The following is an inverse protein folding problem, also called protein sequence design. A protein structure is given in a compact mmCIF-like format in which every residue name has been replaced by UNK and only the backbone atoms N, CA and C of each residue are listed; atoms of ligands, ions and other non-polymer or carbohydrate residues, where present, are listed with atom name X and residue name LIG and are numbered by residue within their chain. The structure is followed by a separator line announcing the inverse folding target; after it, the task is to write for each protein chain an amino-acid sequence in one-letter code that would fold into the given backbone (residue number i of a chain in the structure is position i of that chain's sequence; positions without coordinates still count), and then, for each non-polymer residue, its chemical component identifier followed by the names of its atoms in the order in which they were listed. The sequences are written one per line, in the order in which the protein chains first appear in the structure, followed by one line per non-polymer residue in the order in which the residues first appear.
data_IF_042618240263
#
_entry.id   IF_042618240263
#
_cell.length_a   1.000
_cell.length_b   1.000
_cell.length_c   1.000
_cell.angle_alpha   90.00
_cell.angle_beta   90.00
_cell.angle_gamma   90.00
#
_symmetry.space_group_name_H-M   'P 1'
#
loop_
_entity.id
_entity.type
_entity.pdbx_description
1 polymer ?
#
# COMPACT_ATOMS: atom_id res chain seq x y z
N UNK A 1 -43.94 8.98 -26.82
CA UNK A 1 -42.36 9.64 -26.36
C UNK A 1 -42.23 9.62 -24.57
N UNK A 2 -41.72 8.62 -24.74
CA UNK A 2 -40.99 8.08 -23.18
C UNK A 2 -39.56 7.67 -23.57
N UNK A 3 -38.32 8.37 -24.04
CA UNK A 3 -37.20 7.68 -24.61
C UNK A 3 -36.24 8.64 -22.98
N UNK A 4 -36.62 8.75 -21.63
CA UNK A 4 -35.77 9.54 -20.88
C UNK A 4 -36.21 8.85 -20.18
N UNK A 5 -34.32 8.07 -19.28
CA UNK A 5 -34.52 7.34 -17.89
C UNK A 5 -33.72 5.64 -18.23
N UNK A 6 -33.48 5.25 -18.93
CA UNK A 6 -32.38 4.55 -18.73
C UNK A 6 -30.98 4.50 -19.25
N UNK A 7 -30.41 5.73 -19.70
CA UNK A 7 -29.17 6.03 -20.18
C UNK A 7 -28.45 6.76 -18.37
N UNK A 8 -29.64 6.86 -17.58
CA UNK A 8 -28.94 8.08 -16.40
C UNK A 8 -28.33 6.48 -15.15
N UNK A 9 -29.15 5.57 -15.22
CA UNK A 9 -29.37 4.85 -14.32
C UNK A 9 -27.44 3.67 -15.24
N UNK A 10 -28.03 3.60 -16.41
CA UNK A 10 -26.35 2.85 -16.77
C UNK A 10 -25.42 3.92 -16.42
N UNK A 11 -25.18 5.27 -15.82
CA UNK A 11 -24.03 5.46 -16.17
C UNK A 11 -23.57 5.29 -14.07
N UNK A 12 -24.66 5.59 -14.00
CA UNK A 12 -24.45 5.53 -12.23
C UNK A 12 -23.36 3.99 -12.02
N UNK A 13 -24.09 3.18 -12.74
CA UNK A 13 -23.85 1.66 -12.47
C UNK A 13 -22.01 1.27 -12.76
N UNK A 14 -21.99 2.07 -14.05
CA UNK A 14 -20.57 2.17 -14.23
C UNK A 14 -19.60 2.89 -13.72
N UNK A 15 -19.67 3.76 -12.79
CA UNK A 15 -19.11 4.68 -12.33
C UNK A 15 -18.46 3.84 -11.11
N UNK A 16 -19.20 3.27 -10.33
CA UNK A 16 -19.17 2.45 -9.22
C UNK A 16 -18.52 1.36 -9.38
N UNK A 17 -18.52 0.67 -10.76
CA UNK A 17 -17.86 -0.38 -11.07
C UNK A 17 -16.68 0.12 -11.72
N UNK A 18 -16.21 1.46 -12.01
CA UNK A 18 -14.73 1.83 -12.53
C UNK A 18 -13.75 1.92 -11.27
N UNK A 19 -14.59 2.55 -10.14
CA UNK A 19 -13.87 2.67 -8.52
C UNK A 19 -13.10 1.61 -8.12
N UNK A 20 -14.20 0.46 -7.75
CA UNK A 20 -13.41 -0.79 -7.43
C UNK A 20 -12.90 -1.80 -8.41
N UNK A 21 -12.70 -1.54 -10.18
CA UNK A 21 -11.92 -2.09 -10.62
C UNK A 21 -10.45 -1.61 -11.12
N UNK A 22 -10.21 -0.20 -10.32
CA UNK A 22 -9.22 0.58 -10.85
C UNK A 22 -8.05 -0.28 -9.20
N UNK A 23 -8.94 0.02 -8.17
CA UNK A 23 -8.40 -0.81 -7.00
C UNK A 23 -7.34 -2.43 -6.93
N UNK A 24 -8.42 -2.78 -7.87
CA UNK A 24 -8.11 -4.34 -7.72
C UNK A 24 -7.12 -4.62 -8.91
N UNK A 25 -6.44 -3.62 -9.56
CA UNK A 25 -5.07 -3.47 -10.24
C UNK A 25 -4.08 -2.94 -10.19
N UNK A 26 -4.08 -2.44 -8.88
CA UNK A 26 -2.93 -1.21 -7.98
C UNK A 26 -2.13 -2.04 -7.71
N UNK A 27 -1.17 -1.24 -7.52
CA UNK A 27 0.58 -1.87 -6.54
C UNK A 27 -0.12 -0.68 -5.50
N UNK A 28 0.38 -0.74 -4.39
CA UNK A 28 0.89 -0.09 -3.05
C UNK A 28 2.48 -1.01 -2.23
N UNK A 29 2.98 0.40 -1.74
CA UNK A 29 3.97 -0.01 -1.11
C UNK A 29 3.72 -0.99 0.01
N UNK A 30 4.72 -1.85 0.07
CA UNK A 30 4.69 -2.75 1.94
C UNK A 30 6.02 -2.90 2.58
N UNK A 31 6.05 -3.36 3.22
CA UNK A 31 7.24 -2.98 4.21
C UNK A 31 8.61 -1.90 4.69
N UNK A 32 9.47 -2.17 4.70
CA UNK A 32 10.49 -1.21 5.97
C UNK A 32 10.60 0.39 4.75
N UNK A 33 10.34 1.72 5.02
CA UNK A 33 10.67 2.71 4.38
C UNK A 33 12.03 3.27 4.66
N UNK A 34 12.60 2.50 5.91
CA UNK A 34 13.94 2.53 5.76
C UNK A 34 14.60 1.96 4.97
N UNK A 35 15.58 2.79 3.63
CA UNK A 35 16.62 2.60 2.91
C UNK A 35 17.69 1.57 3.58
N UNK A 36 18.41 2.09 4.71
CA UNK A 36 19.47 1.52 5.44
C UNK A 36 18.88 0.03 6.51
N UNK A 37 17.48 -0.05 6.36
CA UNK A 37 17.05 -1.28 7.23
C UNK A 37 16.85 -2.36 6.33
N UNK A 38 17.13 -1.78 4.91
CA UNK A 38 17.19 -3.18 3.91
C UNK A 38 18.21 -2.68 3.24
N UNK A 39 19.43 -3.69 3.63
CA UNK A 39 18.71 -5.21 3.50
C UNK A 39 18.61 -5.71 4.94
N UNK A 40 19.50 -5.16 5.91
CA UNK A 40 19.51 -5.96 7.27
C UNK A 40 18.54 -7.27 7.67
N UNK A 41 19.42 -7.99 8.27
CA UNK A 41 18.49 -9.48 8.68
C UNK A 41 17.89 -8.74 10.28
N UNK A 42 16.66 -9.59 10.59
CA UNK A 42 16.51 -9.24 12.02
C UNK A 42 17.00 -8.86 13.41
N UNK A 43 18.64 -9.22 13.47
CA UNK A 43 19.43 -9.35 14.40
C UNK A 43 19.89 -7.99 14.40
N UNK A 44 20.61 -7.61 13.16
CA UNK A 44 21.17 -5.92 12.86
C UNK A 44 19.71 -4.86 12.60
N UNK A 45 18.98 -5.17 11.98
CA UNK A 45 17.29 -4.52 12.49
C UNK A 45 17.21 -4.08 14.53
N UNK A 46 17.58 -4.71 14.92
CA UNK A 46 17.20 -4.60 16.06
C UNK A 46 18.49 -3.46 16.70
N UNK A 47 19.81 -3.84 15.87
CA UNK A 47 20.85 -3.01 16.32
C UNK A 47 20.88 -1.82 15.83
N UNK A 48 20.42 -1.61 14.84
CA UNK A 48 20.08 0.06 14.01
C UNK A 48 18.87 0.68 14.36
N UNK A 49 17.97 -0.31 15.61
CA UNK A 49 16.89 0.70 15.62
C UNK A 49 15.48 0.43 14.64
N UNK A 50 15.70 -0.11 13.69
CA UNK A 50 14.88 -0.59 12.56
C UNK A 50 13.43 -1.06 13.01
N UNK A 51 13.54 -1.74 14.15
CA UNK A 51 12.29 -3.00 14.80
C UNK A 51 11.02 -2.09 14.07
N UNK A 52 10.72 -1.37 14.76
CA UNK A 52 8.53 -0.71 14.31
C UNK A 52 8.03 -1.05 12.88
N UNK A 53 9.32 -0.67 12.15
CA UNK A 53 8.71 -0.61 10.73
C UNK A 53 9.12 -1.53 9.30
N UNK A 54 10.33 -2.50 10.01
CA UNK A 54 10.68 -3.73 9.25
C UNK A 54 10.09 -4.92 9.96
N UNK A 55 9.61 -5.32 10.78
CA UNK A 55 8.50 -5.80 11.90
C UNK A 55 7.92 -6.73 10.85
N UNK A 56 6.98 -6.47 9.83
CA UNK A 56 5.95 -7.06 9.01
C UNK A 56 7.10 -8.12 7.99
N UNK A 57 8.51 -7.75 7.96
CA UNK A 57 9.19 -9.08 7.14
C UNK A 57 9.78 -9.88 7.55
N UNK A 58 9.68 -9.74 9.43
CA UNK A 58 10.01 -10.69 10.08
C UNK A 58 9.86 -12.17 9.73
N UNK A 59 8.63 -12.79 9.71
CA UNK A 59 8.13 -13.56 9.51
C UNK A 59 6.65 -14.09 7.92
N UNK A 60 7.67 -13.84 6.74
CA UNK A 60 6.63 -13.77 5.42
C UNK A 60 5.82 -14.99 5.43
N UNK A 61 4.79 -14.94 5.06
CA UNK A 61 3.57 -16.07 4.69
C UNK A 61 4.03 -17.38 3.85
N UNK A 62 4.74 -16.99 3.07
CA UNK A 62 5.51 -17.85 2.34
C UNK A 62 6.54 -18.48 2.87
N UNK A 63 6.97 -18.60 3.91
CA UNK A 63 8.68 -19.04 4.43
C UNK A 63 8.35 -19.17 5.84
N UNK A 64 9.33 -19.83 6.24
CA UNK A 64 9.04 -20.03 7.82
C UNK A 64 9.82 -18.70 8.37
N UNK A 65 10.63 -18.10 7.78
CA UNK A 65 11.31 -17.10 8.44
C UNK A 65 11.73 -15.92 7.33
N UNK A 66 12.60 -14.74 7.82
CA UNK A 66 13.31 -13.86 6.80
C UNK A 66 14.76 -15.16 6.10
N UNK A 67 15.69 -15.32 6.82
CA UNK A 67 16.54 -16.13 5.85
C UNK A 67 16.02 -17.31 5.18
N UNK A 68 15.15 -17.85 4.89
CA UNK A 68 14.51 -18.50 4.02
C UNK A 68 14.02 -17.73 3.18
N UNK A 69 13.70 -16.95 3.13
CA UNK A 69 12.81 -16.12 2.27
C UNK A 69 13.49 -15.22 1.19
N UNK A 70 15.07 -15.00 1.78
CA UNK A 70 15.65 -13.49 1.62
C UNK A 70 17.24 -14.33 1.38
N UNK A 71 17.41 -15.63 1.65
CA UNK A 71 18.64 -16.08 2.11
C UNK A 71 19.68 -15.59 2.80
N UNK A 72 21.49 -15.56 2.91
CA UNK A 72 22.33 -14.75 3.13
C UNK A 72 22.40 -13.43 2.20
N UNK A 73 21.74 -13.19 1.32
CA UNK A 73 21.70 -12.26 0.18
C UNK A 73 20.76 -11.23 0.18
N UNK A 74 19.88 -11.35 0.90
CA UNK A 74 19.22 -10.06 1.71
C UNK A 74 18.28 -9.33 -0.13
N UNK A 75 17.39 -10.18 -0.44
CA UNK A 75 17.08 -9.76 -1.82
C UNK A 75 15.89 -8.58 -1.66
N UNK A 76 16.40 -7.56 -2.19
CA UNK A 76 15.98 -5.86 -2.04
C UNK A 76 14.19 -6.01 -2.91
N UNK A 77 14.35 -6.97 -4.22
CA UNK A 77 13.28 -6.72 -4.51
C UNK A 77 12.18 -7.66 -4.59
N UNK A 78 11.42 -8.26 -3.79
CA UNK A 78 10.24 -8.93 -3.46
C UNK A 78 8.80 -8.16 -2.96
N UNK A 79 7.65 -8.50 -2.80
CA UNK A 79 6.29 -8.55 -3.17
C UNK A 79 5.52 -9.06 -2.08
N UNK A 80 4.50 -9.12 -1.70
CA UNK A 80 3.31 -9.74 -1.15
C UNK A 80 1.80 -9.50 -2.34
N UNK A 81 1.50 -10.80 -2.25
CA UNK A 81 0.09 -10.67 -3.24
C UNK A 81 -0.65 -11.29 -2.54
N UNK A 82 -2.02 -10.33 -2.95
CA UNK A 82 -3.69 -10.93 -1.86
C UNK A 82 -3.77 -12.54 -2.03
N UNK A 83 -4.21 -12.75 -0.59
CA UNK A 83 -5.01 -14.05 -0.18
C UNK A 83 -6.13 -14.72 -1.04
N UNK A 84 -7.05 -13.50 -1.78
CA UNK A 84 -7.97 -13.83 -2.54
C UNK A 84 -7.41 -14.39 -4.33
N UNK A 85 -6.31 -14.20 -4.85
CA UNK A 85 -5.52 -14.39 -6.33
C UNK A 85 -6.13 -15.65 -6.68
N UNK A 86 -6.24 -16.84 -5.51
CA UNK A 86 -6.51 -17.82 -6.07
C UNK A 86 -7.40 -18.69 -4.49
N UNK A 87 -8.04 -19.50 -4.60
CA UNK A 87 -8.38 -20.35 -3.63
C UNK A 87 -7.26 -20.90 -2.69
N UNK A 88 -5.92 -21.26 -2.97
CA UNK A 88 -4.40 -21.29 -2.49
C UNK A 88 -3.59 -20.45 -3.29
N UNK A 89 -3.01 -19.22 -2.33
CA UNK A 89 -2.43 -18.63 -2.66
C UNK A 89 -0.87 -19.33 -2.81
N UNK A 90 -0.78 -19.81 -1.75
CA UNK A 90 0.28 -20.71 -1.02
C UNK A 90 1.29 -21.37 -2.57
N UNK A 91 0.38 -21.65 -3.58
CA UNK A 91 0.66 -22.27 -5.03
C UNK A 91 1.98 -20.95 -5.54
N UNK A 92 1.50 -20.12 -5.26
CA UNK A 92 2.48 -18.76 -5.62
C UNK A 92 3.56 -18.94 -5.32
N UNK A 93 3.55 -19.04 -3.68
CA UNK A 93 5.11 -18.89 -3.07
C UNK A 93 6.37 -19.60 -3.71
N UNK A 94 7.39 -18.48 -4.18
CA UNK A 94 8.57 -19.23 -4.66
C UNK A 94 8.39 -18.54 -5.79
N UNK A 95 6.98 -18.17 -6.48
CA UNK A 95 7.47 -17.56 -8.00
C UNK A 95 7.86 -16.20 -7.97
N UNK A 96 8.14 -15.71 -9.31
CA UNK A 96 8.11 -14.03 -9.00
C UNK A 96 6.68 -13.14 -9.35
N UNK A 97 6.23 -11.89 -9.15
CA UNK A 97 5.82 -11.53 -9.35
C UNK A 97 6.39 -10.37 -10.11
N UNK A 98 6.13 -9.96 -11.54
CA UNK A 98 6.79 -9.49 -12.75
C UNK A 98 5.64 -8.48 -12.85
N UNK A 99 6.26 -6.85 -12.99
CA UNK A 99 5.30 -6.07 -13.22
C UNK A 99 5.60 -5.26 -13.84
N UNK A 100 4.58 -3.94 -14.49
CA UNK A 100 5.03 -3.05 -15.37
C UNK A 100 4.39 -2.00 -15.23
N UNK A 101 4.53 -0.75 -15.12
CA UNK A 101 3.72 0.21 -15.39
C UNK A 101 2.81 0.84 -16.50
N UNK A 102 1.25 0.74 -16.42
CA UNK A 102 0.53 1.25 -17.74
C UNK A 102 0.61 3.27 -17.77
N UNK A 103 2.27 3.52 -17.59
CA UNK A 103 1.88 5.42 -17.81
C UNK A 103 1.70 6.29 -18.96
N UNK A 104 1.33 5.13 -20.14
CA UNK A 104 0.96 5.28 -21.67
C UNK A 104 2.47 6.72 -22.10
N UNK A 105 3.53 5.90 -21.95
CA UNK A 105 4.79 6.54 -22.46
C UNK A 105 5.43 4.94 -23.15
N UNK A 106 6.26 5.04 -23.75
CA UNK A 106 7.26 3.96 -24.52
C UNK A 106 8.34 3.43 -23.87
N UNK A 107 8.75 3.72 -22.93
CA UNK A 107 9.63 3.22 -21.82
C UNK A 107 9.36 2.44 -20.46
N UNK A 108 8.41 1.83 -20.60
CA UNK A 108 8.04 1.50 -19.01
C UNK A 108 9.08 0.28 -18.47
N UNK A 109 9.52 0.53 -17.06
CA UNK A 109 10.16 -0.38 -16.45
C UNK A 109 9.29 -1.41 -16.33
N UNK A 110 9.98 -2.43 -16.55
CA UNK A 110 9.42 -4.22 -15.88
C UNK A 110 10.20 -4.64 -14.66
N UNK A 111 10.13 -4.60 -13.61
CA UNK A 111 10.78 -5.25 -12.75
C UNK A 111 10.31 -6.50 -11.90
N UNK A 112 11.21 -7.46 -11.56
CA UNK A 112 10.82 -8.64 -11.09
C UNK A 112 10.87 -8.71 -9.67
N UNK A 113 9.68 -9.22 -9.24
CA UNK A 113 10.30 -9.54 -7.50
C UNK A 113 9.77 -10.61 -6.89
N UNK A 114 10.60 -11.27 -5.86
CA UNK A 114 9.98 -12.87 -5.44
C UNK A 114 8.98 -12.44 -4.53
N UNK A 115 8.12 -13.31 -4.91
CA UNK A 115 6.67 -13.26 -4.24
C UNK A 115 7.01 -14.00 -2.77
N UNK A 116 6.61 -13.12 -1.64
CA UNK A 116 7.13 -13.65 -0.24
C UNK A 116 6.49 -13.79 1.08
N UNK A 117 4.92 -12.48 0.37
CA UNK A 117 4.37 -12.63 1.66
C UNK A 117 3.09 -12.44 0.80
N UNK A 118 1.99 -12.35 2.02
CA UNK A 118 0.50 -12.71 1.52
C UNK A 118 -0.11 -11.01 2.04
N UNK A 119 -1.00 -10.85 1.06
CA UNK A 119 -2.38 -9.67 1.89
C UNK A 119 -3.22 -9.83 2.01
N UNK A 120 -4.00 -10.49 3.28
CA UNK A 120 -5.26 -10.62 3.64
C UNK A 120 -6.36 -9.59 3.42
N UNK A 121 -6.24 -8.13 3.77
CA UNK A 121 -6.85 -7.35 3.47
C UNK A 121 -6.66 -6.69 1.91
N UNK A 122 -5.80 -7.07 0.88
CA UNK A 122 -5.90 -6.43 -0.38
C UNK A 122 -7.07 -7.01 -1.26
N UNK A 123 -7.32 -6.15 -2.27
CA UNK A 123 -7.94 -6.64 -3.25
C UNK A 123 -7.56 -8.11 -4.18
N UNK A 124 -8.30 -8.45 -4.76
CA UNK A 124 -8.61 -9.72 -5.38
C UNK A 124 -6.83 -10.18 -6.35
N UNK A 125 -6.42 -9.23 -7.08
CA UNK A 125 -5.28 -8.49 -7.58
C UNK A 125 -4.30 -7.91 -7.91
N UNK A 126 -4.28 -7.45 -6.34
CA UNK A 126 -3.45 -5.90 -5.58
C UNK A 126 -2.14 -7.08 -5.51
N UNK A 127 -1.19 -6.10 -5.42
CA UNK A 127 0.25 -6.25 -5.27
C UNK A 127 0.77 -5.47 -4.92
N UNK A 128 1.68 -5.86 -3.27
CA UNK A 128 2.37 -5.45 -2.56
C UNK A 128 3.51 -5.29 -2.73
N UNK A 129 4.31 -4.52 -3.27
CA UNK A 129 5.39 -3.82 -3.59
C UNK A 129 6.59 -3.76 -2.55
N UNK A 130 7.66 -4.14 -2.46
CA UNK A 130 8.92 -3.77 -1.45
C UNK A 130 9.30 -2.27 -1.86
N UNK A 131 9.64 -1.75 -0.84
CA UNK A 131 10.22 -0.52 -0.86
C UNK A 131 10.84 -0.27 -1.97
N UNK A 132 12.15 -0.57 -2.68
CA UNK A 132 12.81 -0.55 -3.51
C UNK A 132 12.53 -1.21 -4.72
N UNK A 133 11.38 -1.83 -5.16
CA UNK A 133 10.62 -1.98 -5.57
C UNK A 133 9.84 -0.97 -6.60
N UNK A 134 8.99 -0.43 -5.23
CA UNK A 134 8.10 0.90 -5.59
C UNK A 134 8.54 1.62 -6.05
N UNK A 135 9.73 2.27 -5.73
CA UNK A 135 10.24 3.76 -5.49
C UNK A 135 11.08 3.50 -7.19
N UNK A 136 11.69 2.33 -7.81
CA UNK A 136 12.04 1.97 -9.26
C UNK A 136 10.61 2.06 -10.27
N UNK A 137 9.55 1.87 -9.82
CA UNK A 137 8.65 1.87 -10.59
C UNK A 137 7.82 3.46 -10.67
N UNK A 138 7.46 3.74 -9.71
CA UNK A 138 6.83 5.36 -9.11
C UNK A 138 7.35 6.00 -8.54
N UNK A 139 7.57 6.98 -8.83
CA UNK A 139 8.39 8.10 -7.59
C UNK A 139 7.01 8.16 -6.67
N UNK A 140 7.41 8.75 -5.10
CA UNK A 140 6.21 8.39 -4.12
C UNK A 140 5.36 9.42 -4.42
N UNK A 141 5.99 10.82 -5.15
CA UNK A 141 4.90 11.72 -5.79
C UNK A 141 4.25 11.93 -6.98
N UNK A 142 4.51 10.75 -7.87
CA UNK A 142 3.33 10.31 -8.74
C UNK A 142 2.11 9.17 -8.71
N UNK A 143 1.29 9.25 -7.59
CA UNK A 143 0.57 8.45 -6.79
C UNK A 143 0.50 7.51 -8.06
N UNK A 144 -0.80 6.83 -7.76
CA UNK A 144 -1.36 5.06 -8.16
C UNK A 144 -1.39 5.23 -9.99
N UNK A 145 -0.78 4.27 -10.00
CA UNK A 145 -0.72 3.64 -11.64
C UNK A 145 -1.32 2.28 -11.20
N UNK A 146 -1.78 2.18 -12.58
CA UNK A 146 -2.51 0.93 -13.22
C UNK A 146 -1.14 0.01 -13.72
N UNK A 147 -1.62 -0.84 -13.69
CA UNK A 147 0.00 -2.02 -13.72
C UNK A 147 -0.38 -3.48 -14.84
N UNK A 148 0.29 -3.48 -15.49
CA UNK A 148 0.64 -5.06 -15.96
C UNK A 148 1.32 -6.04 -15.24
N UNK A 149 0.89 -7.04 -14.94
CA UNK A 149 1.53 -8.32 -13.99
C UNK A 149 1.31 -9.86 -14.33
N UNK A 150 2.51 -10.07 -13.80
CA UNK A 150 1.89 -11.42 -14.03
C UNK A 150 2.96 -12.33 -12.90
N UNK A 151 2.38 -13.46 -12.58
CA UNK A 151 3.30 -14.49 -11.65
C UNK A 151 3.86 -15.62 -12.58
N UNK A 152 4.96 -15.88 -12.62
CA UNK A 152 5.66 -16.64 -13.47
C UNK A 152 7.50 -17.56 -12.27
N UNK A 153 7.29 -18.69 -12.49
CA UNK A 153 7.89 -19.72 -12.09
C UNK A 153 9.68 -18.97 -12.53
N UNK A 154 10.53 -19.72 -11.90
CA UNK A 154 11.82 -19.27 -12.41
C UNK A 154 12.38 -20.07 -13.51
N UNK A 155 11.75 -21.02 -14.26
CA UNK A 155 12.05 -21.22 -15.25
C UNK A 155 11.43 -20.69 -16.44
N UNK A 156 11.14 -19.77 -16.09
CA UNK A 156 9.68 -18.60 -17.18
C UNK A 156 8.89 -18.54 -17.35
N UNK A 157 7.88 -19.75 -16.96
CA UNK A 157 6.32 -20.48 -17.52
C UNK A 157 5.72 -18.99 -16.61
N UNK A 158 5.09 -18.64 -17.50
CA UNK A 158 3.25 -17.85 -17.29
C UNK A 158 2.51 -18.52 -16.42
N UNK A 159 2.40 -18.54 -15.42
CA UNK A 159 0.79 -19.01 -14.42
C UNK A 159 -0.35 -18.47 -14.49
N UNK A 160 0.15 -16.96 -14.43
CA UNK A 160 -1.39 -15.76 -14.25
C UNK A 160 -0.67 -14.19 -14.80
N UNK A 161 -1.73 -14.18 -15.48
CA UNK A 161 -1.29 -12.65 -16.13
C UNK A 161 -2.76 -11.86 -15.58
N UNK A 162 -2.02 -10.68 -15.40
CA UNK A 162 -2.73 -9.64 -14.80
C UNK A 162 -3.22 -8.29 -15.49
N UNK A 163 -3.94 -7.86 -15.85
CA UNK A 163 -4.45 -6.45 -16.38
C UNK A 163 -5.57 -6.32 -16.30
N UNK A 164 -6.09 -4.86 -16.26
CA UNK A 164 -7.21 -4.17 -16.99
C UNK A 164 -7.56 -3.76 -18.13
N UNK A 165 -8.03 -4.73 -18.93
CA UNK A 165 -8.61 -5.13 -20.61
C UNK A 165 -9.51 -3.67 -21.05
N UNK A 166 -10.18 -3.06 -19.98
CA UNK A 166 -10.96 -2.04 -19.97
C UNK A 166 -10.52 -0.56 -19.56
N UNK A 167 -9.50 -0.80 -18.63
CA UNK A 167 -8.99 0.39 -18.14
C UNK A 167 -8.14 1.86 -19.34
N UNK A 168 -8.37 2.48 -19.21
CA UNK A 168 -8.21 4.03 -19.71
C UNK A 168 -6.80 4.19 -20.24
N UNK A 169 -5.55 3.76 -19.09
CA UNK A 169 -3.95 4.05 -19.37
C UNK A 169 -3.34 2.86 -19.98
N UNK A 170 -4.42 1.50 -19.54
CA UNK A 170 -3.79 0.30 -20.52
C UNK A 170 -3.91 0.67 -22.23
N UNK A 171 -5.07 1.23 -22.14
CA UNK A 171 -5.44 1.45 -23.59
C UNK A 171 -4.33 2.76 -24.41
N UNK A 172 -4.13 3.98 -23.22
CA UNK A 172 -3.49 4.91 -23.57
C UNK A 172 -1.96 4.34 -23.68
N UNK A 173 -1.52 3.48 -22.92
CA UNK A 173 0.15 2.49 -23.00
C UNK A 173 0.39 2.00 -24.41
N UNK A 174 -0.85 1.17 -24.47
CA UNK A 174 -0.55 0.42 -25.74
C UNK A 174 -0.26 1.56 -27.25
N UNK A 175 -1.99 1.94 -26.93
CA UNK A 175 -1.82 3.55 -28.32
C UNK A 175 0.01 4.08 -28.53
N UNK A 176 0.48 3.96 -27.30
CA UNK A 176 1.89 4.98 -26.96
C UNK A 176 2.73 3.87 -27.73
N UNK A 177 2.48 3.28 -27.76
CA UNK A 177 3.45 2.33 -28.51
C UNK A 177 3.15 1.84 -30.08
N UNK A 178 1.54 2.27 -30.41
CA UNK A 178 1.09 1.69 -31.65
C UNK A 178 1.31 0.55 -31.93
N UNK A 179 0.55 -0.19 -30.78
CA UNK A 179 -0.20 -1.51 -30.84
C UNK A 179 -1.43 -1.58 -30.13
N UNK A 180 -2.05 -3.29 -30.17
CA UNK A 180 -3.24 -3.08 -29.43
C UNK A 180 -3.26 -3.66 -28.10
N UNK A 181 -4.00 -3.44 -27.00
CA UNK A 181 -3.42 -3.71 -25.89
C UNK A 181 -2.99 -5.44 -25.40
N UNK A 182 -3.63 -6.40 -26.62
CA UNK A 182 -3.29 -7.66 -26.47
C UNK A 182 -1.97 -7.54 -26.99
N UNK A 183 -1.49 -7.06 -27.85
CA UNK A 183 -0.18 -7.33 -28.52
C UNK A 183 1.15 -6.58 -26.94
N UNK A 184 0.15 -5.87 -26.34
CA UNK A 184 1.18 -4.91 -25.68
C UNK A 184 1.27 -5.91 -24.33
N UNK A 185 0.18 -6.71 -24.20
CA UNK A 185 0.15 -7.68 -23.19
C UNK A 185 0.86 -8.94 -23.39
N UNK A 186 1.24 -9.37 -24.52
CA UNK A 186 1.88 -10.53 -25.29
C UNK A 186 3.36 -9.66 -24.81
N UNK A 187 3.86 -8.96 -25.96
CA UNK A 187 5.21 -8.35 -25.45
C UNK A 187 5.82 -8.31 -24.22
N UNK A 188 4.31 -7.72 -23.32
CA UNK A 188 4.58 -8.19 -21.49
C UNK A 188 5.77 -9.52 -21.02
N UNK A 189 4.45 -10.17 -21.33
CA UNK A 189 4.75 -11.83 -20.92
C UNK A 189 5.41 -12.19 -21.34
N UNK A 190 6.39 -11.91 -23.32
CA UNK A 190 7.38 -12.76 -23.57
C UNK A 190 8.43 -11.74 -22.94
N UNK A 191 8.38 -10.90 -22.71
CA UNK A 191 9.60 -10.06 -21.98
C UNK A 191 9.71 -10.68 -20.50
N UNK A 192 8.82 -10.20 -19.55
CA UNK A 192 8.63 -11.17 -18.30
C UNK A 192 9.49 -12.23 -18.23
N UNK A 193 8.51 -13.65 -19.27
CA UNK A 193 9.11 -14.61 -19.03
C UNK A 193 10.56 -15.15 -19.33
N UNK A 194 11.17 -13.81 -19.71
CA UNK A 194 12.57 -13.71 -20.21
C UNK A 194 13.74 -13.18 -18.62
N UNK A 195 12.76 -12.25 -18.51
CA UNK A 195 13.54 -11.67 -17.08
C UNK A 195 13.67 -12.76 -16.17
N UNK A 196 12.14 -13.57 -15.60
CA UNK A 196 12.30 -14.47 -15.05
C UNK A 196 13.60 -15.54 -14.81
N UNK A 197 13.80 -16.17 -16.24
CA UNK A 197 14.84 -16.92 -15.91
C UNK A 197 16.32 -16.60 -16.41
N UNK A 198 16.30 -15.24 -16.34
CA UNK A 198 17.56 -14.14 -16.09
C UNK A 198 18.15 -14.11 -14.54
N UNK A 199 19.47 -13.58 -14.26
CA UNK A 199 19.48 -13.16 -12.98
C UNK A 199 19.62 -11.58 -12.86
N UNK A 200 18.73 -10.69 -13.89
CA UNK A 200 18.58 -9.39 -13.89
C UNK A 200 17.46 -9.12 -12.97
N UNK A 201 17.04 -7.78 -11.96
CA UNK A 201 16.05 -7.88 -11.66
C UNK A 201 14.74 -6.72 -12.20
N UNK A 202 15.62 -6.09 -13.45
CA UNK A 202 14.81 -5.45 -14.37
C UNK A 202 15.26 -5.43 -15.46
N UNK A 203 13.80 -4.81 -16.13
CA UNK A 203 14.63 -4.74 -18.07
C UNK A 203 13.14 -3.64 -18.62
N UNK A 204 13.56 -3.22 -19.58
CA UNK A 204 12.91 -2.27 -20.47
C UNK A 204 11.94 -3.11 -21.71
N UNK A 205 10.40 -2.96 -22.09
CA UNK A 205 9.42 -3.49 -23.12
C UNK A 205 10.29 -2.65 -23.83
N UNK A 206 10.59 -3.80 -25.02
CA UNK A 206 11.17 -3.56 -26.46
C UNK A 206 10.00 -4.01 -27.66
N UNK A 207 8.98 -3.63 -28.44
CA UNK A 207 8.14 -3.78 -29.09
C UNK A 207 8.54 -3.05 -30.21
N UNK A 208 8.80 -4.15 -31.05
CA UNK A 208 9.55 -3.36 -32.41
C UNK A 208 7.64 -2.87 -32.97
N UNK A 209 7.95 -1.66 -33.58
CA UNK A 209 7.35 -0.47 -34.14
C UNK A 209 6.96 -1.34 -35.55
N UNK A 210 6.05 -2.02 -36.30
CA UNK A 210 6.09 -2.19 -37.81
C UNK A 210 6.57 -4.03 -38.24
N UNK A 211 5.43 -4.49 -38.48
CA UNK A 211 5.70 -5.73 -38.90
C UNK A 211 7.00 -6.70 -39.04
N UNK A 212 7.60 -7.34 -38.40
CA UNK A 212 8.00 -8.67 -38.86
C UNK A 212 8.60 -9.76 -38.09
N UNK A 213 8.09 -10.77 -38.48
CA UNK A 213 8.38 -12.23 -37.81
C UNK A 213 9.32 -12.07 -36.34
N UNK A 214 9.34 -13.06 -35.13
CA UNK A 214 10.50 -12.96 -34.80
C UNK A 214 11.52 -13.47 -35.51
N UNK A 215 12.78 -12.55 -35.40
CA UNK A 215 14.09 -12.87 -35.24
C UNK A 215 15.14 -13.14 -34.80
N UNK A 216 15.58 -14.72 -34.49
CA UNK A 216 16.73 -15.22 -33.83
C UNK A 216 17.79 -14.55 -33.75
N UNK A 217 18.41 -13.30 -32.63
CA UNK A 217 19.48 -12.71 -32.30
C UNK A 217 20.55 -13.70 -31.60
N UNK A 218 21.56 -13.76 -32.16
CA UNK A 218 22.84 -14.78 -30.76
C UNK A 218 23.39 -13.69 -29.78
N UNK A 219 22.99 -14.61 -28.65
CA UNK A 219 23.94 -14.30 -27.08
C UNK A 219 25.58 -14.06 -27.65
N UNK A 220 25.75 -12.53 -27.24
CA UNK A 220 26.81 -12.03 -27.03
C UNK A 220 27.31 -12.28 -25.95
N UNK A 221 27.86 -13.48 -25.32
CA UNK A 221 28.67 -13.82 -24.48
C UNK A 221 29.92 -12.62 -24.26
N UNK A 222 30.05 -11.71 -22.84
CA UNK A 222 31.13 -11.27 -22.36
C UNK A 222 31.24 -11.95 -21.63
N UNK A 223 32.30 -12.34 -21.83
CA UNK A 223 33.49 -13.23 -20.47
C UNK A 223 34.10 -12.07 -19.67
N UNK A 224 33.15 -11.78 -18.45
CA UNK A 224 34.59 -10.98 -17.68
C UNK A 224 35.28 -11.71 -16.63
N UNK A 225 36.34 -11.96 -16.86
CA UNK A 225 37.36 -13.18 -15.72
C UNK A 225 36.96 -12.57 -14.63
N UNK A 226 37.00 -13.36 -13.59
CA UNK A 226 37.25 -13.59 -12.39
C UNK A 226 38.73 -13.57 -12.19
N UNK A 227 39.77 -12.13 -11.25
CA UNK A 227 40.55 -12.10 -10.67
C UNK A 227 40.27 -12.05 -9.02
N UNK A 228 40.77 -13.23 -8.93
CA UNK A 228 41.23 -13.62 -7.50
C UNK A 228 42.51 -13.02 -6.80
N UNK A 229 42.15 -12.04 -6.15
CA UNK A 229 43.15 -11.60 -5.17
C UNK A 229 42.99 -11.20 -3.69
N UNK A 230 44.09 -11.93 -3.30
CA UNK A 230 44.52 -12.72 -1.57
C UNK A 230 44.84 -11.66 -1.30
N UNK A 231 44.31 -11.56 0.84
CA UNK A 231 45.02 -10.56 1.51
C UNK A 231 46.03 -9.67 1.51
N UNK A 232 45.96 -8.83 2.21
CA UNK A 232 47.05 -8.20 3.34
C UNK A 232 46.19 -7.33 4.33
N UNK A 233 45.94 -7.56 5.40
CA UNK A 233 45.63 -6.38 6.46
C UNK A 233 47.09 -5.51 6.76
N UNK A 234 46.40 -4.32 6.98
CA UNK A 234 47.13 -2.97 7.72
C UNK A 234 46.37 -2.78 8.83
N UNK A 235 46.62 -2.59 10.14
CA UNK A 235 46.22 -1.80 10.84
C UNK A 235 46.88 -0.42 10.97
N UNK A 236 45.86 0.68 11.03
CA UNK A 236 46.13 1.94 11.84
C UNK A 236 45.58 2.60 13.16
N UNK A 237 46.33 2.59 13.80
CA UNK A 237 45.92 3.40 15.16
C UNK A 237 45.97 5.12 14.72
N UNK A 238 45.01 5.64 15.08
CA UNK A 238 45.35 6.78 16.23
C UNK A 238 44.15 7.81 16.11
N UNK A 239 44.58 8.16 17.57
CA UNK A 239 43.48 9.39 17.82
C UNK A 239 42.42 9.77 18.02
N UNK A 240 41.75 9.90 19.23
CA UNK A 240 40.54 10.33 19.47
C UNK A 240 40.95 12.35 19.42
N UNK A 241 39.50 12.52 18.88
CA UNK A 241 39.64 14.27 19.44
C UNK A 241 38.45 14.54 20.09
N UNK A 242 38.61 14.71 21.66
CA UNK A 242 36.88 15.09 21.95
C UNK A 242 37.09 16.55 21.66
N UNK A 243 35.54 16.86 21.81
CA UNK A 243 34.86 18.27 21.47
C UNK A 243 33.34 18.46 21.73
N UNK A 244 33.40 18.88 22.88
CA UNK A 244 32.84 19.90 23.82
C UNK A 244 30.91 19.49 23.57
N UNK A 245 30.40 19.11 24.62
CA UNK A 245 28.99 19.42 25.04
C UNK A 245 28.63 21.33 24.57
N UNK A 246 27.31 21.69 23.87
CA UNK A 246 26.93 22.71 23.79
C UNK A 246 25.05 22.40 23.67
N UNK A 247 24.61 22.74 25.04
CA UNK A 247 23.21 22.97 25.41
C UNK A 247 23.04 24.06 24.46
N UNK A 248 21.80 24.18 24.33
CA UNK A 248 21.27 25.26 23.63
C UNK A 248 19.53 25.08 24.09
N UNK A 249 19.07 25.72 24.78
CA UNK A 249 17.66 26.34 26.02
C UNK A 249 16.98 26.73 24.79
N UNK A 250 16.09 25.68 25.05
CA UNK A 250 14.43 26.56 23.89
C UNK A 250 13.23 26.82 25.23
N UNK A 251 12.98 28.34 25.49
CA UNK A 251 12.52 29.25 26.06
C UNK A 251 10.83 28.51 26.00
N UNK A 252 10.59 27.92 27.73
CA UNK A 252 8.59 27.52 27.68
C UNK A 252 8.30 29.72 27.29
N UNK A 253 6.85 29.60 27.19
CA UNK A 253 6.03 30.69 27.38
C UNK A 253 4.70 30.46 27.30
N UNK A 254 4.33 30.31 28.73
CA UNK A 254 2.85 30.19 28.96
C UNK A 254 2.50 31.36 28.79
N UNK A 255 0.80 30.86 28.43
CA UNK A 255 0.22 31.73 28.62
C UNK A 255 -0.35 32.49 29.79
N UNK A 256 -1.27 33.76 29.49
CA UNK A 256 -2.13 34.01 29.95
C UNK A 256 -3.63 35.28 29.47
N UNK A 257 -4.66 34.77 29.79
CA UNK A 257 -6.17 34.68 29.07
C UNK A 257 -6.29 36.18 28.55
N UNK A 258 -7.16 36.38 27.76
CA UNK A 258 -8.41 37.62 27.78
C UNK A 258 -9.34 36.89 26.80
N UNK A 259 -10.84 36.76 27.54
CA UNK A 259 -11.89 36.32 26.63
C UNK A 259 -12.40 37.53 25.94
N UNK A 260 -13.12 37.42 24.60
CA UNK A 260 -14.58 38.09 24.31
C UNK A 260 -15.35 37.10 23.43
N UNK A 261 -16.51 36.79 24.04
CA UNK A 261 -17.64 36.33 23.28
C UNK A 261 -18.36 36.78 22.24
N UNK A 262 -18.27 36.46 20.79
CA UNK A 262 -18.72 37.26 19.57
C UNK A 262 -19.31 35.99 18.77
N UNK A 263 -20.87 35.85 18.69
CA UNK A 263 -20.79 34.92 17.55
C UNK A 263 -20.93 35.30 15.75
N UNK A 264 -20.45 34.15 15.14
CA UNK A 264 -20.83 34.38 14.36
C UNK A 264 -20.54 33.58 13.62
N UNK A 265 -20.89 32.46 12.61
CA UNK A 265 -20.73 31.78 11.32
C UNK A 265 -19.78 30.42 11.30
N UNK A 266 -20.37 29.29 11.03
CA UNK A 266 -19.89 27.87 11.31
C UNK A 266 -19.07 27.74 9.86
N UNK A 267 -17.81 27.92 9.96
CA UNK A 267 -16.35 28.30 8.78
C UNK A 267 -16.61 26.08 9.15
N UNK A 268 -16.79 25.46 8.00
CA UNK A 268 -16.74 24.09 8.10
C UNK A 268 -14.93 24.03 8.33
N UNK A 269 -14.07 23.54 8.93
CA UNK A 269 -12.68 23.32 9.34
C UNK A 269 -12.11 22.16 8.08
N UNK A 270 -11.18 22.38 7.63
CA UNK A 270 -10.45 21.62 5.96
C UNK A 270 -10.28 20.47 6.42
N UNK A 271 -9.94 19.52 5.57
CA UNK A 271 -9.97 18.01 5.67
C UNK A 271 -8.51 18.05 5.62
N UNK A 272 -7.74 16.71 6.49
CA UNK A 272 -6.58 16.98 6.70
C UNK A 272 -6.26 15.61 7.09
N UNK A 273 -5.15 15.18 6.62
CA UNK A 273 -4.26 13.85 6.71
C UNK A 273 -3.09 13.83 7.90
N UNK A 274 -2.62 14.95 8.05
CA UNK A 274 -1.69 14.94 9.41
C UNK A 274 -2.09 15.69 10.61
N UNK A 275 -2.90 17.00 10.75
CA UNK A 275 -3.05 17.85 11.96
C UNK A 275 -4.84 17.51 11.73
N UNK A 276 -5.24 17.52 12.77
CA UNK A 276 -6.80 17.97 13.44
C UNK A 276 -6.62 18.53 14.46
N UNK A 277 -7.99 18.51 14.73
CA UNK A 277 -8.64 19.31 16.22
C UNK A 277 -9.21 20.90 15.92
N UNK A 278 -9.38 21.47 17.15
CA UNK A 278 -10.56 22.91 17.17
C UNK A 278 -9.69 23.51 16.28
N UNK A 279 -10.27 24.08 15.69
CA UNK A 279 -9.25 25.31 14.54
C UNK A 279 -8.50 25.32 13.79
N UNK A 280 -8.26 23.65 13.44
CA UNK A 280 -7.34 23.44 12.27
C UNK A 280 -7.73 22.25 11.80
N UNK A 281 -8.64 21.53 11.48
CA UNK A 281 -8.66 20.37 10.43
C UNK A 281 -9.82 19.15 11.42
N UNK A 282 -10.47 18.61 10.52
CA UNK A 282 -11.26 17.37 10.53
C UNK A 282 -10.23 16.37 9.91
N UNK A 283 -9.62 15.04 10.44
CA UNK A 283 -9.44 14.29 9.71
C UNK A 283 -10.15 13.72 8.53
N UNK A 284 -9.57 13.09 7.75
CA UNK A 284 -9.70 12.07 6.24
C UNK A 284 -10.50 11.25 6.73
N UNK A 285 -11.75 10.83 5.73
CA UNK A 285 -12.48 9.86 6.09
C UNK A 285 -11.97 8.24 6.51
N UNK A 286 -12.34 7.65 7.88
CA UNK A 286 -11.61 6.35 8.23
C UNK A 286 -10.54 6.99 9.23
N UNK A 287 -9.93 8.55 9.44
CA UNK A 287 -8.70 8.56 10.04
C UNK A 287 -9.46 9.03 11.72
N UNK A 288 -8.87 9.05 12.74
CA UNK A 288 -9.35 8.97 13.62
C UNK A 288 -8.70 10.72 14.47
N UNK A 289 -8.74 11.42 14.82
CA UNK A 289 -8.33 12.13 15.59
C UNK A 289 -7.35 12.20 17.03
N UNK A 290 -6.09 11.89 16.86
CA UNK A 290 -5.44 11.31 18.59
C UNK A 290 -5.61 13.36 19.39
N UNK A 291 -5.40 12.31 20.72
CA UNK A 291 -5.51 13.28 21.66
C UNK A 291 -4.11 14.36 21.20
N UNK A 292 -3.40 14.57 20.56
CA UNK A 292 -2.38 15.39 20.37
C UNK A 292 -2.50 16.10 18.96
N UNK A 293 -3.89 15.71 18.46
CA UNK A 293 -4.57 16.93 16.99
C UNK A 293 -3.31 16.56 16.22
N UNK A 294 -3.59 15.10 15.89
CA UNK A 294 -2.83 14.06 14.62
C UNK A 294 -4.60 12.96 14.35
N UNK A 295 -4.06 13.06 12.87
CA UNK A 295 -4.71 12.23 12.16
C UNK A 295 -3.56 10.60 11.96
N UNK A 296 -5.31 9.68 12.47
CA UNK A 296 -4.16 8.58 12.02
C UNK A 296 -4.91 6.96 12.23
N UNK A 297 -4.57 6.17 11.65
CA UNK A 297 -5.94 4.58 11.73
C UNK A 297 -5.51 3.53 12.88
N UNK A 298 -4.40 3.94 13.67
CA UNK A 298 -3.88 3.28 14.59
C UNK A 298 -4.45 3.41 15.54
N UNK A 299 -4.70 1.98 16.57
CA UNK A 299 -4.59 2.34 18.33
C UNK A 299 -4.60 3.67 18.54
N UNK A 300 -3.37 4.34 18.72
CA UNK A 300 -2.75 5.31 19.29
C UNK A 300 -2.97 6.71 19.29
N UNK A 301 -4.34 6.22 17.58
CA UNK A 301 -5.29 7.65 17.62
C UNK A 301 -6.31 7.55 17.92
N UNK A 302 -6.55 6.50 17.27
CA UNK A 302 -8.03 5.88 17.70
C UNK A 302 -8.46 5.82 19.28
N UNK A 303 -8.13 5.05 19.86
CA UNK A 303 -8.44 4.93 21.36
C UNK A 303 -8.46 5.92 22.38
N UNK A 304 -7.76 5.49 23.41
CA UNK A 304 -7.98 6.52 24.84
C UNK A 304 -7.42 8.38 24.38
N UNK A 305 -8.20 8.95 24.19
CA UNK A 305 -7.99 10.30 24.19
C UNK A 305 -8.19 11.41 22.59
N UNK A 306 -8.69 10.09 21.69
CA UNK A 306 -9.15 10.33 20.41
C UNK A 306 -10.41 11.27 19.99
N UNK A 307 -10.45 12.65 19.53
CA UNK A 307 -10.95 13.83 19.49
C UNK A 307 -12.24 13.17 18.38
N UNK A 308 -13.19 12.79 18.73
CA UNK A 308 -14.42 12.27 17.85
C UNK A 308 -15.16 13.56 16.97
N UNK A 309 -14.95 15.13 17.53
CA UNK A 309 -15.37 15.95 16.29
C UNK A 309 -14.44 16.10 15.64
N UNK A 310 -13.43 15.67 15.59
CA UNK A 310 -12.39 15.60 14.07
C UNK A 310 -11.82 14.52 13.65
N UNK A 311 -12.47 13.41 13.85
CA UNK A 311 -12.05 12.16 12.95
C UNK A 311 -12.82 10.74 14.17
N UNK A 312 -12.67 9.54 13.01
CA UNK A 312 -13.56 8.50 13.79
C UNK A 312 -12.61 7.72 14.60
N UNK A 313 -13.18 8.09 15.84
CA UNK A 313 -12.72 6.97 17.04
C UNK A 313 -13.09 5.58 16.94
N UNK A 314 -12.09 4.57 17.66
CA UNK A 314 -12.42 3.67 17.61
C UNK A 314 -12.39 3.35 19.65
N UNK A 315 -13.84 3.41 19.98
CA UNK A 315 -13.50 2.69 21.33
C UNK A 315 -12.83 1.63 21.71
N UNK A 316 -12.06 1.47 22.74
CA UNK A 316 -11.18 1.22 22.86
C UNK A 316 -11.28 -0.58 23.89
N UNK A 317 -12.49 -0.74 23.52
CA UNK A 317 -12.81 -2.65 24.34
C UNK A 317 -12.86 -3.55 22.56
N UNK A 318 -12.80 -4.57 22.83
CA UNK A 318 -12.64 -5.54 21.76
C UNK A 318 -14.32 -6.02 22.62
N UNK A 319 -15.11 -5.10 21.77
CA UNK A 319 -16.76 -4.95 21.97
C UNK A 319 -17.45 -6.42 20.99
N UNK A 320 -17.90 -7.08 21.28
CA UNK A 320 -18.54 -7.94 20.46
C UNK A 320 -19.37 -7.60 19.73
N UNK A 321 -19.66 -7.66 18.06
CA UNK A 321 -20.79 -7.47 17.06
C UNK A 321 -21.88 -7.88 17.72
N UNK A 322 -22.98 -7.03 17.73
CA UNK A 322 -24.27 -7.87 18.16
C UNK A 322 -24.89 -8.58 17.04
N UNK A 323 -25.24 -9.55 17.14
CA UNK A 323 -25.93 -10.63 16.47
C UNK A 323 -27.24 -10.76 16.50
N UNK A 324 -27.83 -10.36 17.35
CA UNK A 324 -29.53 -10.21 17.77
C UNK A 324 -30.06 -8.66 17.58
N UNK A 325 -29.38 -7.84 17.00
CA UNK A 325 -29.80 -6.18 17.12
C UNK A 325 -29.74 -5.28 18.26
N UNK A 326 -29.11 -6.13 19.35
CA UNK A 326 -29.21 -5.75 21.11
C UNK A 326 -28.00 -5.03 20.89
N UNK A 327 -27.70 -3.84 20.84
CA UNK A 327 -26.20 -2.83 21.69
C UNK A 327 -26.41 -2.30 22.83
N UNK A 328 -25.15 -1.99 23.19
CA UNK A 328 -24.86 -0.94 24.00
C UNK A 328 -23.91 -2.25 24.99
N UNK A 329 -23.49 -1.68 26.55
CA UNK A 329 -22.59 -2.14 27.30
C UNK A 329 -22.50 -3.77 27.84
N UNK A 330 -23.74 -4.54 27.41
CA UNK A 330 -23.31 -5.96 27.55
C UNK A 330 -23.70 -6.69 26.18
N UNK A 331 -24.14 -6.09 25.16
CA UNK A 331 -24.77 -6.84 23.74
C UNK A 331 -23.94 -6.27 23.11
N UNK A 332 -22.78 -5.64 22.75
CA UNK A 332 -21.77 -4.40 22.05
C UNK A 332 -22.04 -3.67 20.94
N UNK A 333 -21.05 -3.64 19.98
CA UNK A 333 -21.84 -2.60 18.89
C UNK A 333 -22.81 -2.93 18.04
N UNK A 334 -23.24 -2.39 17.25
CA UNK A 334 -24.29 -2.62 15.92
C UNK A 334 -23.29 -2.94 14.65
N UNK A 335 -24.05 -4.14 14.19
CA UNK A 335 -22.95 -4.22 12.57
C UNK A 335 -23.30 -3.57 11.79
N UNK A 336 -22.39 -3.23 10.97
CA UNK A 336 -22.80 -2.71 9.13
C UNK A 336 -23.43 -1.21 9.66
N UNK A 337 -22.42 -0.42 10.65
CA UNK A 337 -22.48 0.81 10.69
C UNK A 337 -23.98 1.27 11.33
N UNK A 338 -24.74 0.30 11.96
CA UNK A 338 -25.73 1.01 12.29
C UNK A 338 -25.04 2.23 13.64
N UNK A 339 -26.85 2.37 13.97
CA UNK A 339 -26.93 3.28 15.21
C UNK A 339 -27.32 2.62 16.03
N UNK A 340 -26.61 3.05 17.29
CA UNK A 340 -27.31 1.99 18.78
C UNK A 340 -28.38 3.29 19.44
N UNK A 341 -29.48 3.13 19.80
CA UNK A 341 -30.24 4.13 20.23
C UNK A 341 -30.46 4.25 21.66
N UNK A 342 -30.50 5.00 21.92
CA UNK A 342 -30.89 5.10 23.79
C UNK A 342 -31.54 3.46 24.31
N UNK A 343 -32.38 2.93 23.91
CA UNK A 343 -33.10 1.28 24.61
C UNK A 343 -32.18 0.64 24.40
N UNK A 344 -31.29 0.40 23.32
CA UNK A 344 -30.06 -0.82 23.39
C UNK A 344 -30.36 -1.24 22.01
N UNK A 345 -31.14 -0.83 20.82
CA UNK A 345 -31.41 -1.38 19.55
C UNK A 345 -30.50 -0.77 18.50
N UNK A 346 -30.48 -1.76 17.28
CA UNK A 346 -29.72 -1.24 15.92
C UNK A 346 -30.24 -0.93 14.99
N UNK A 347 -30.11 0.06 14.73
CA UNK A 347 -31.27 0.83 13.61
C UNK A 347 -30.77 2.01 12.46
N UNK A 348 -31.07 2.26 11.15
CA UNK A 348 -30.35 3.46 10.69
C UNK A 348 -31.35 4.77 10.89
N UNK A 349 -32.69 4.52 11.37
CA UNK A 349 -33.64 6.07 11.90
C UNK A 349 -33.19 6.62 12.40
N UNK A 350 -34.14 8.15 11.99
CA UNK A 350 -33.36 9.17 12.72
C UNK A 350 -33.44 9.01 14.25
N UNK A 351 -34.62 8.24 14.73
CA UNK A 351 -35.21 8.37 16.25
C UNK A 351 -34.03 7.37 16.92
N UNK A 352 -33.58 6.50 16.11
CA UNK A 352 -32.08 5.59 16.61
C UNK A 352 -30.64 6.42 16.18
N UNK A 353 -30.63 6.89 15.44
CA UNK A 353 -29.14 7.76 14.95
C UNK A 353 -28.94 9.14 16.04
N UNK A 354 -30.51 9.39 15.83
CA UNK A 354 -30.29 11.12 16.54
C UNK A 354 -30.34 11.20 18.03
N UNK A 355 -31.12 12.30 18.83
CA UNK A 355 -30.86 12.26 19.93
C UNK A 355 -31.01 11.21 21.22
N UNK A 356 -30.10 10.50 22.16
CA UNK A 356 -29.67 9.26 22.50
C UNK A 356 -29.24 8.30 22.04
N UNK A 357 -28.47 8.52 20.68
CA UNK A 357 -27.56 7.29 20.41
C UNK A 357 -26.24 7.41 20.68
N UNK A 358 -25.86 5.70 21.28
CA UNK A 358 -25.11 5.66 22.27
C UNK A 358 -23.40 5.36 20.88
N UNK A 359 -23.17 6.01 20.85
CA UNK A 359 -21.77 6.39 20.17
C UNK A 359 -20.79 5.36 19.99
N UNK A 360 -20.50 4.79 21.11
CA UNK A 360 -19.71 3.75 21.63
C UNK A 360 -20.35 2.57 21.14
N UNK A 361 -21.55 2.30 20.57
CA UNK A 361 -21.78 1.09 20.78
C UNK A 361 -22.42 1.34 19.05
N UNK A 362 -22.54 2.24 18.45
CA UNK A 362 -23.08 2.46 16.81
C UNK A 362 -22.96 3.72 16.74
N UNK A 363 -23.09 4.14 15.10
CA UNK A 363 -22.73 5.60 14.61
C UNK A 363 -24.20 6.47 14.45
N UNK A 364 -23.55 7.43 15.64
CA UNK A 364 -24.58 8.60 15.59
C UNK A 364 -24.47 9.75 14.20
N UNK A 365 -25.51 10.50 13.97
CA UNK A 365 -25.20 11.69 13.72
C UNK A 365 -26.52 12.96 13.79
#
# INVERSE_FOLDING_TARGET
MKIISIISLLLCTVSFLEVNAAADYEITHYGCYDKDCLPLNKEQKREHRCDKKCDSMSNPSCYKNEKEAFGDGRNQYFSAISTHIASDYKIYCKDYAIVMLLIGKRKPLIVKTRIVDSCSSCPQYHLDLGQRTFERLLPLKDGIANVIWGIYSEDGTEKKLIYNKSNSKSKKTAEAFGVSLSELAEAFSASASALARSSDDETQLSIGGGSSKPSTSKTKTSTTKSKTSTKTSKTSTTKSKTSTKTSKTSKTTKTSKTSTKKSSTKKSLPTSYDKCGKDVAVCADGYCCSKYGYCGKTDDYCKSGCQSEYGTCKSGSSQKISKDGRCGPEYGRCPDNLCCSEYGWCDRTSDHCGSGCQSDYGECY
#
